data_IF_790069324456
#
_entry.id   IF_790069324456
#
_cell.length_a   1.000
_cell.length_b   1.000
_cell.length_c   1.000
_cell.angle_alpha   90.00
_cell.angle_beta   90.00
_cell.angle_gamma   90.00
#
_symmetry.space_group_name_H-M   'P 1'
#
loop_
_entity.id
_entity.type
_entity.pdbx_description
1 polymer ?
#
# COMPACT_ATOMS: atom_id res chain seq x y z
N UNK A 1 1.12 -1.84 5.82
CA UNK A 1 0.42 -1.01 6.24
C UNK A 1 0.59 -1.03 7.65
N UNK A 2 1.06 0.10 8.14
CA UNK A 2 1.62 0.10 9.75
C UNK A 2 0.56 -0.07 10.84
N UNK A 3 1.07 -0.81 11.58
CA UNK A 3 0.48 -1.56 12.57
C UNK A 3 -0.78 -1.44 13.50
N UNK A 4 -0.26 -0.24 13.84
CA UNK A 4 -1.49 0.68 15.29
C UNK A 4 -3.10 0.87 13.64
N UNK A 5 -2.28 1.22 12.40
CA UNK A 5 -3.60 1.76 11.22
C UNK A 5 -4.40 0.31 11.12
N UNK A 6 -3.29 -0.29 10.89
CA UNK A 6 -3.92 -1.83 10.55
C UNK A 6 -4.96 -2.77 11.41
N UNK A 7 -4.86 -2.79 13.02
CA UNK A 7 -5.53 -3.10 13.91
C UNK A 7 -7.02 -2.30 13.72
N UNK A 8 -6.73 -0.83 13.86
CA UNK A 8 -8.26 -0.02 13.59
C UNK A 8 -8.89 -0.55 12.33
N UNK A 9 -8.32 -0.62 10.86
CA UNK A 9 -8.98 -0.65 9.69
C UNK A 9 -9.53 -2.13 9.45
N UNK A 10 -8.52 -2.78 10.01
CA UNK A 10 -8.61 -4.33 9.16
C UNK A 10 -8.59 -5.43 11.00
N UNK A 11 -9.14 -5.30 11.79
CA UNK A 11 -8.94 -6.22 13.29
C UNK A 11 -9.36 -7.64 13.19
N UNK A 12 -8.71 -8.17 13.60
CA UNK A 12 -8.18 -10.02 13.40
C UNK A 12 -7.75 -10.29 11.43
N UNK A 13 -7.08 -9.33 10.97
CA UNK A 13 -6.13 -9.70 9.95
C UNK A 13 -4.60 -10.07 10.76
N UNK A 14 -4.03 -11.01 9.86
CA UNK A 14 -3.03 -11.50 10.36
C UNK A 14 -1.71 -11.39 9.48
N UNK A 15 -0.65 -11.13 9.62
CA UNK A 15 0.27 -11.40 8.71
C UNK A 15 0.87 -12.23 8.11
N UNK A 16 0.98 -12.62 7.16
CA UNK A 16 1.52 -13.91 6.04
C UNK A 16 2.86 -13.84 5.69
N UNK A 17 3.44 -12.56 4.91
CA UNK A 17 4.52 -12.78 4.44
C UNK A 17 4.82 -11.22 3.74
N UNK A 18 5.96 -10.67 2.99
CA UNK A 18 6.39 -9.51 2.31
C UNK A 18 6.17 -10.33 0.85
N UNK A 19 5.76 -9.08 -0.30
CA UNK A 19 5.82 -9.74 -1.36
C UNK A 19 5.82 -8.06 -2.58
N UNK A 20 6.26 -8.52 -3.93
CA UNK A 20 6.08 -7.56 -4.32
C UNK A 20 5.20 -7.69 -5.68
N UNK A 21 4.91 -6.70 -6.00
CA UNK A 21 3.91 -6.53 -7.11
C UNK A 21 4.88 -6.23 -8.84
N UNK A 22 5.26 -7.17 -9.33
CA UNK A 22 6.50 -6.84 -10.52
C UNK A 22 5.38 -5.81 -11.85
N UNK A 23 6.09 -4.94 -11.99
CA UNK A 23 5.35 -3.98 -13.52
C UNK A 23 4.02 -3.05 -13.01
N UNK A 24 4.62 -2.94 -11.47
CA UNK A 24 3.53 -1.54 -10.71
C UNK A 24 4.44 -0.80 -10.22
N UNK A 25 4.17 0.67 -10.30
CA UNK A 25 4.29 1.55 -9.49
C UNK A 25 3.51 2.24 -7.99
N UNK A 26 4.03 2.55 -6.90
CA UNK A 26 3.65 3.75 -6.29
C UNK A 26 3.28 4.73 -6.61
N UNK A 27 2.25 5.93 -6.71
CA UNK A 27 2.09 6.97 -6.77
C UNK A 27 0.88 7.25 -6.36
N UNK A 28 0.89 8.85 -5.88
CA UNK A 28 -0.02 9.49 -4.88
C UNK A 28 -1.27 10.62 -5.89
N UNK A 29 -2.29 9.58 -6.52
CA UNK A 29 -3.24 10.68 -7.49
C UNK A 29 -4.15 10.99 -6.80
N UNK A 30 -4.49 10.72 -5.04
CA UNK A 30 -5.91 11.11 -4.47
C UNK A 30 -5.21 12.24 -3.98
N UNK A 31 -6.13 13.57 -4.26
CA UNK A 31 -5.77 15.39 -3.52
C UNK A 31 -6.01 14.84 -2.63
N UNK A 32 -5.39 15.15 -1.22
CA UNK A 32 -5.59 15.26 0.28
C UNK A 32 -5.30 16.50 1.04
N UNK A 33 -5.76 17.97 0.67
CA UNK A 33 -5.19 19.17 1.57
C UNK A 33 -3.83 19.43 1.17
N UNK A 34 -3.50 18.59 1.85
CA UNK A 34 -1.86 19.42 1.59
C UNK A 34 -0.87 18.16 0.73
N UNK A 35 -1.51 17.50 -0.01
CA UNK A 35 -0.52 16.33 -0.52
C UNK A 35 -1.60 15.47 -1.31
N UNK A 36 -1.03 14.26 -1.97
CA UNK A 36 -1.98 13.40 -2.56
C UNK A 36 -1.47 11.96 -1.31
N UNK A 37 -2.72 11.12 -1.59
CA UNK A 37 -2.82 9.56 -0.98
C UNK A 37 -2.45 8.95 -1.54
N UNK A 38 -1.65 7.81 -1.56
CA UNK A 38 -1.22 6.50 -2.28
C UNK A 38 -1.67 5.87 -3.22
N UNK A 39 -1.95 5.66 -3.82
CA UNK A 39 -2.21 4.36 -4.97
C UNK A 39 -1.16 3.15 -5.49
N UNK A 40 -1.36 2.49 -6.28
CA UNK A 40 -0.22 1.70 -6.77
C UNK A 40 -1.54 1.12 -7.95
N UNK A 41 -0.06 1.36 -9.51
CA UNK A 41 -1.38 1.01 -10.60
C UNK A 41 0.31 0.24 -11.71
N UNK A 42 -0.68 -0.26 -12.47
CA UNK A 42 0.35 -1.16 -13.40
C UNK A 42 1.57 -0.13 -13.88
N UNK A 43 2.67 -0.38 -14.47
CA UNK A 43 3.47 0.30 -14.95
C UNK A 43 5.00 -0.20 -15.26
N UNK A 44 5.15 -0.63 -16.21
CA UNK A 44 5.98 -1.34 -16.53
C UNK A 44 7.59 -1.15 -16.68
N UNK A 45 8.73 -1.78 -15.77
CA UNK A 45 9.86 -1.33 -15.30
C UNK A 45 9.95 -0.85 -13.89
N UNK A 46 8.55 -0.93 -13.33
CA UNK A 46 8.89 -0.79 -11.57
C UNK A 46 8.47 -1.83 -10.64
N UNK A 47 8.26 -1.74 -9.17
CA UNK A 47 7.94 -2.77 -8.73
C UNK A 47 7.57 -2.00 -7.32
N UNK A 48 6.81 -2.49 -6.67
CA UNK A 48 5.88 -2.20 -5.71
C UNK A 48 5.97 -3.33 -4.56
N UNK A 49 6.44 -2.95 -3.54
CA UNK A 49 6.80 -3.66 -1.98
C UNK A 49 5.78 -3.86 -0.82
N UNK A 50 5.13 -4.53 -0.38
CA UNK A 50 4.39 -4.66 0.77
C UNK A 50 3.96 -6.23 1.21
N UNK A 51 3.17 -5.98 2.47
CA UNK A 51 3.20 -6.98 3.46
C UNK A 51 1.89 -7.55 2.66
N UNK A 52 1.58 -9.04 2.98
CA UNK A 52 0.12 -9.53 2.72
C UNK A 52 -0.58 -9.75 4.30
N UNK A 53 -1.83 -9.88 4.09
CA UNK A 53 -2.45 -10.48 5.16
C UNK A 53 -3.93 -11.32 4.81
N UNK A 54 -3.50 -12.02 6.03
CA UNK A 54 -4.78 -12.73 5.73
C UNK A 54 -5.91 -12.50 6.39
N UNK A 55 -7.57 -12.23 5.78
CA UNK A 55 -8.52 -11.66 6.70
C UNK A 55 -9.92 -12.61 6.62
N UNK A 56 -10.66 -12.68 7.41
CA UNK A 56 -12.09 -13.17 6.91
C UNK A 56 -12.51 -12.30 5.94
N UNK A 57 -13.99 -12.50 5.10
CA UNK A 57 -14.61 -11.74 4.18
C UNK A 57 -14.99 -10.98 4.62
N UNK A 58 -15.84 -11.01 6.10
CA UNK A 58 -16.27 -9.73 7.22
C UNK A 58 -15.50 -8.50 6.90
N UNK A 59 -14.23 -9.02 7.13
CA UNK A 59 -13.29 -8.02 7.52
C UNK A 59 -12.82 -7.40 6.08
N UNK A 60 -12.46 -8.39 5.35
CA UNK A 60 -12.54 -7.47 4.16
C UNK A 60 -13.07 -6.63 3.48
N UNK A 61 -14.61 -7.05 3.58
CA UNK A 61 -16.23 -5.81 3.00
C UNK A 61 -15.41 -5.23 4.20
N UNK A 62 -15.33 -4.69 5.13
CA UNK A 62 -15.01 -3.83 6.23
C UNK A 62 -13.80 -2.64 5.61
N UNK A 63 -12.72 -3.67 5.44
CA UNK A 63 -11.40 -2.73 5.08
C UNK A 63 -11.93 -1.87 3.21
N UNK A 64 -12.61 -2.71 2.57
CA UNK A 64 -12.89 -2.43 0.97
C UNK A 64 -14.04 -0.88 0.96
N UNK A 65 -14.95 -1.01 2.13
CA UNK A 65 -15.59 0.04 2.45
C UNK A 65 -14.91 1.41 2.89
N UNK A 66 -13.69 1.23 3.66
CA UNK A 66 -13.34 2.18 4.07
C UNK A 66 -12.50 2.72 3.28
N UNK A 67 -11.76 1.96 2.44
CA UNK A 67 -10.65 2.03 1.23
C UNK A 67 -11.28 3.02 0.42
N UNK A 68 -12.42 2.52 -0.13
CA UNK A 68 -13.51 3.09 -0.68
C UNK A 68 -14.26 4.62 -0.64
N UNK A 69 -14.16 4.99 0.91
CA UNK A 69 -14.03 6.50 1.42
C UNK A 69 -12.89 7.29 1.10
N UNK A 70 -11.65 6.34 0.50
CA UNK A 70 -10.36 7.29 0.69
C UNK A 70 -10.53 7.50 -1.05
N UNK A 71 -11.42 6.85 -2.03
CA UNK A 71 -11.56 6.46 -3.05
C UNK A 71 -10.75 5.44 -3.60
N UNK A 72 -10.41 4.47 -3.22
CA UNK A 72 -10.01 3.46 -4.05
C UNK A 72 -11.02 2.00 -3.97
N UNK A 73 -10.91 1.49 -4.59
CA UNK A 73 -11.53 0.46 -4.72
C UNK A 73 -10.63 -1.38 -5.03
N UNK A 74 -11.15 -2.24 -4.12
CA UNK A 74 -10.71 -3.23 -4.78
C UNK A 74 -10.29 -4.02 -6.13
N UNK A 75 -8.94 -4.70 -6.40
CA UNK A 75 -8.48 -5.29 -7.49
C UNK A 75 -7.80 -7.07 -6.79
N UNK A 76 -8.51 -7.32 -7.93
CA UNK A 76 -7.50 -9.17 -7.76
C UNK A 76 -6.08 -8.44 -8.18
N UNK A 77 -5.02 -9.40 -8.05
CA UNK A 77 -3.88 -8.92 -9.15
C UNK A 77 -3.00 -10.62 -8.35
N UNK A 78 -1.94 -10.44 -8.95
CA UNK A 78 -0.87 -11.44 -8.24
C UNK A 78 0.08 -10.81 -8.23
N UNK A 79 0.67 -11.22 -6.67
CA UNK A 79 1.71 -10.70 -5.78
C UNK A 79 2.98 -12.15 -5.77
N UNK A 80 4.29 -11.86 -5.85
CA UNK A 80 4.81 -12.82 -5.82
C UNK A 80 6.16 -12.39 -4.53
N UNK A 81 6.16 -13.47 -3.80
CA UNK A 81 6.84 -13.88 -2.20
C UNK A 81 8.70 -13.58 -2.89
N UNK A 82 9.28 -13.66 -1.62
CA UNK A 82 11.07 -13.72 -1.69
C UNK A 82 11.28 -14.74 -2.76
N UNK A 83 10.69 -15.81 -2.46
CA UNK A 83 11.06 -17.34 -3.22
C UNK A 83 10.14 -17.37 -4.56
N UNK A 84 9.88 -16.42 -5.24
CA UNK A 84 9.21 -16.57 -6.18
C UNK A 84 7.94 -17.20 -6.62
N UNK A 85 7.30 -17.15 -5.54
CA UNK A 85 6.18 -18.19 -5.36
C UNK A 85 4.73 -17.08 -6.10
N UNK A 86 4.09 -17.14 -6.84
CA UNK A 86 2.76 -16.29 -7.16
C UNK A 86 1.75 -16.44 -6.17
N UNK A 87 1.12 -15.15 -5.53
CA UNK A 87 0.10 -15.27 -4.65
C UNK A 87 -1.33 -14.43 -4.96
N UNK A 88 -2.17 -15.07 -5.40
CA UNK A 88 -3.61 -13.74 -5.69
C UNK A 88 -3.60 -13.07 -4.56
N UNK A 89 -3.92 -11.82 -4.68
CA UNK A 89 -4.13 -11.09 -3.67
C UNK A 89 -4.96 -10.31 -4.13
N UNK A 90 -5.73 -8.97 -3.05
CA UNK A 90 -6.41 -8.36 -3.61
C UNK A 90 -5.52 -6.62 -3.42
N UNK A 91 -5.60 -5.73 -4.30
CA UNK A 91 -5.39 -4.30 -3.75
C UNK A 91 -6.07 -3.62 -3.52
N UNK A 92 -6.10 -2.45 -2.98
CA UNK A 92 -6.71 -1.04 -3.15
C UNK A 92 -6.31 -0.06 -4.09
N UNK A 93 -7.01 0.04 -5.16
CA UNK A 93 -6.15 1.60 -6.19
C UNK A 93 -7.42 2.30 -6.59
N UNK A 94 -6.78 3.29 -6.46
CA UNK A 94 -7.57 4.61 -6.77
C UNK A 94 -8.38 4.57 -7.45
N UNK A 95 -10.01 4.75 -7.72
CA UNK A 95 -10.98 4.34 -9.11
C UNK A 95 -10.88 5.34 -10.26
N UNK A 96 -10.33 6.74 -9.79
CA UNK A 96 -10.24 7.90 -10.04
C UNK A 96 -9.35 8.73 -10.12
N UNK A 97 -7.87 8.39 -10.76
CA UNK A 97 -6.85 9.45 -10.63
C UNK A 97 -7.29 10.53 -11.02
N UNK A 98 -6.51 11.51 -10.47
CA UNK A 98 -6.43 13.20 -10.83
C UNK A 98 -5.20 13.38 -10.84
N UNK A 99 -4.23 13.76 -11.73
CA UNK A 99 -2.96 14.09 -11.58
C UNK A 99 -2.07 13.20 -10.28
N UNK A 100 -1.09 13.67 -10.42
CA UNK A 100 0.20 13.71 -9.58
C UNK A 100 0.21 14.17 -8.51
N UNK A 101 0.39 13.83 -7.27
CA UNK A 101 0.25 15.08 -6.62
C UNK A 101 1.91 14.96 -5.55
N UNK A 102 2.71 15.86 -4.80
CA UNK A 102 3.47 15.29 -4.00
C UNK A 102 3.00 14.70 -2.34
N UNK A 103 3.57 13.79 -2.04
CA UNK A 103 2.93 12.83 -1.03
C UNK A 103 2.73 13.19 -0.32
N UNK A 104 0.92 13.00 0.39
CA UNK A 104 1.17 13.95 1.70
C UNK A 104 1.64 13.04 2.77
N UNK A 105 2.29 13.94 3.59
CA UNK A 105 3.86 13.39 4.49
C UNK A 105 3.36 12.75 5.73
N UNK A 106 2.33 13.18 6.55
CA UNK A 106 1.93 12.29 7.07
C UNK A 106 1.66 10.62 6.99
N UNK A 107 0.89 10.80 5.60
CA UNK A 107 0.93 9.25 5.21
C UNK A 107 1.98 8.69 5.09
N UNK A 108 2.82 9.48 4.32
CA UNK A 108 3.83 8.75 3.73
C UNK A 108 5.07 8.42 5.25
N UNK A 109 4.75 9.37 6.25
CA UNK A 109 5.55 9.06 7.35
C UNK A 109 4.95 7.26 8.41
N UNK A 110 3.74 7.19 8.04
CA UNK A 110 3.46 5.65 8.50
C UNK A 110 3.61 4.35 7.35
N UNK A 111 3.67 4.56 5.69
CA UNK A 111 4.64 4.07 5.04
C UNK A 111 5.57 3.60 5.40
N UNK A 112 6.47 4.76 5.64
CA UNK A 112 8.05 4.21 6.19
C UNK A 112 7.61 3.76 7.66
N UNK A 113 7.02 4.24 8.43
CA UNK A 113 7.21 2.77 9.50
C UNK A 113 6.79 1.40 9.80
N UNK A 114 5.47 1.61 8.76
CA UNK A 114 5.01 0.16 8.13
C UNK A 114 6.02 -0.79 7.56
N UNK A 115 6.80 -0.27 6.44
CA UNK A 115 8.01 -0.70 5.61
C UNK A 115 8.98 -1.20 6.64
N UNK A 116 9.40 -0.17 7.80
CA UNK A 116 10.38 -1.18 8.91
C UNK A 116 9.58 -1.99 9.96
N UNK A 117 8.91 -1.97 10.24
CA UNK A 117 8.14 -3.04 10.82
C UNK A 117 7.92 -4.23 10.21
N UNK A 118 7.52 -4.49 9.23
CA UNK A 118 7.39 -5.35 8.28
C UNK A 118 8.42 -6.18 7.58
N UNK A 119 9.70 -5.06 8.07
CA UNK A 119 11.17 -5.14 7.27
C UNK A 119 11.11 -5.55 5.78
N UNK A 120 10.41 -4.73 4.69
CA UNK A 120 10.57 -4.64 3.66
C UNK A 120 12.28 -4.18 3.05
N UNK A 121 11.97 -4.61 1.99
CA UNK A 121 13.67 -4.66 1.17
C UNK A 121 14.26 -3.09 1.86
N UNK A 122 15.47 -3.41 2.11
CA UNK A 122 15.75 -1.67 2.33
C UNK A 122 16.22 -0.57 1.48
N UNK A 123 16.23 -1.00 0.47
CA UNK A 123 16.36 -0.04 -0.95
C UNK A 123 14.46 0.59 -1.11
N UNK A 124 13.86 -0.06 -0.72
CA UNK A 124 11.98 0.47 -0.92
C UNK A 124 11.99 1.42 0.18
N UNK A 125 12.39 0.88 1.45
CA UNK A 125 12.51 1.92 2.99
C UNK A 125 13.04 3.11 2.19
N UNK A 126 14.11 3.26 1.72
CA UNK A 126 15.00 4.48 1.53
C UNK A 126 14.57 5.08 0.51
N UNK A 127 13.63 4.65 -0.69
CA UNK A 127 13.23 5.25 -1.08
C UNK A 127 11.84 6.25 -0.79
N UNK A 128 10.95 5.31 0.63
CA UNK A 128 10.26 5.78 0.54
C UNK A 128 10.58 7.43 1.93
N UNK A 129 11.94 6.93 2.72
CA UNK A 129 12.49 8.44 2.81
C UNK A 129 12.95 9.19 2.43
N UNK A 130 13.30 9.08 1.10
CA UNK A 130 13.82 10.09 0.33
C UNK A 130 13.04 11.23 0.30
N UNK A 131 11.30 10.71 -0.35
CA UNK A 131 10.38 11.63 -0.02
C UNK A 131 9.77 12.18 0.85
N UNK A 132 10.35 11.98 2.39
CA UNK A 132 10.00 12.69 3.42
C UNK A 132 10.79 14.00 3.57
N UNK A 133 10.03 14.93 3.66
CA UNK A 133 10.63 16.26 4.23
C UNK A 133 11.24 16.72 5.61
N UNK A 134 12.16 17.11 5.39
CA UNK A 134 12.80 17.32 6.72
C UNK A 134 12.40 18.13 7.77
N UNK A 135 11.42 18.76 7.38
CA UNK A 135 11.03 19.96 8.42
C UNK A 135 9.81 19.49 9.38
#
# INVERSE_FOLDING_TARGET
MEPSRLSAMAPGAEFRFIAHLPEWRLHFPIPNGDGGLPSVEPLGGNTVWGAVFSMDERTLAKLNAREAKEGRVARTTQAMDREGHRHQVVVHVCKSPDGEHAPCQQYLRLMVAGSRHWHLPAGWTANLEEQLSDH
#
